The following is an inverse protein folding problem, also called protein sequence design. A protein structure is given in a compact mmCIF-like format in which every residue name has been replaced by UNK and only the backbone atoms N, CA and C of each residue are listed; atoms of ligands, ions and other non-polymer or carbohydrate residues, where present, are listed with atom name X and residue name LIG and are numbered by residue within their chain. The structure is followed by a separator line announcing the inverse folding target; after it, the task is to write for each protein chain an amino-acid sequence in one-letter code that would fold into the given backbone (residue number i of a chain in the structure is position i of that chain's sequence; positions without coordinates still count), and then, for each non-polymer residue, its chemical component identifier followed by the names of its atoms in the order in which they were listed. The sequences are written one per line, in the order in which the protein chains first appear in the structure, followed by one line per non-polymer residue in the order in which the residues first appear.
data_IF_523103519724
#
_entry.id   IF_523103519724
#
_cell.length_a   1.000
_cell.length_b   1.000
_cell.length_c   1.000
_cell.angle_alpha   90.00
_cell.angle_beta   90.00
_cell.angle_gamma   90.00
#
_symmetry.space_group_name_H-M   'P 1'
#
loop_
_entity.id
_entity.type
_entity.pdbx_description
1 polymer ?
#
# COMPACT_ATOMS: atom_id res chain seq x y z
N UNK A 1 18.58 10.06 64.82
CA UNK A 1 18.78 11.31 63.94
C UNK A 1 18.44 10.42 62.44
N UNK A 2 17.17 9.34 63.35
CA UNK A 2 16.69 8.36 61.61
C UNK A 2 15.32 9.05 61.11
N UNK A 3 14.65 10.14 61.75
CA UNK A 3 13.55 10.74 61.96
C UNK A 3 13.11 11.86 60.45
N UNK A 4 14.03 12.10 59.82
CA UNK A 4 13.83 13.56 59.00
C UNK A 4 14.38 13.06 57.48
N UNK A 5 14.74 12.02 57.33
CA UNK A 5 15.55 11.13 56.28
C UNK A 5 14.18 10.46 55.51
N UNK A 6 12.95 10.10 56.21
CA UNK A 6 11.56 9.36 55.59
C UNK A 6 10.27 10.72 55.08
N UNK A 7 10.26 11.73 55.65
CA UNK A 7 9.96 12.98 55.66
C UNK A 7 10.09 13.84 53.88
N UNK A 8 11.28 13.99 53.57
CA UNK A 8 11.61 14.65 52.63
C UNK A 8 11.06 13.92 51.22
N UNK A 9 11.60 12.04 51.23
CA UNK A 9 11.03 11.18 50.47
C UNK A 9 9.70 11.51 50.16
N UNK A 10 8.66 11.58 51.34
CA UNK A 10 7.59 11.94 51.09
C UNK A 10 6.87 13.11 50.44
N UNK A 11 7.26 14.07 50.68
CA UNK A 11 7.11 15.35 49.68
C UNK A 11 7.53 15.50 48.71
N UNK A 12 8.51 14.72 48.13
CA UNK A 12 9.08 14.73 47.00
C UNK A 12 8.44 13.74 45.98
N UNK A 13 7.97 12.76 46.73
CA UNK A 13 7.14 11.72 46.29
C UNK A 13 5.63 12.23 45.66
N UNK A 14 5.14 13.26 46.74
CA UNK A 14 3.70 14.14 46.53
C UNK A 14 4.08 14.84 45.57
N UNK A 15 4.85 15.71 45.33
CA UNK A 15 5.10 16.33 44.22
C UNK A 15 5.92 16.01 42.83
N UNK A 16 5.73 14.58 43.12
CA UNK A 16 6.29 14.14 41.56
C UNK A 16 5.41 13.59 41.36
N UNK A 17 4.01 13.34 41.71
CA UNK A 17 2.92 13.02 41.86
C UNK A 17 1.87 13.89 41.38
N UNK A 18 2.34 15.21 41.43
CA UNK A 18 1.38 16.36 41.51
C UNK A 18 2.10 16.99 39.87
N UNK A 19 3.03 16.38 39.18
CA UNK A 19 3.44 16.31 37.66
C UNK A 19 3.23 15.99 36.64
N UNK A 20 2.23 15.05 37.13
CA UNK A 20 1.97 13.70 36.40
C UNK A 20 0.45 13.95 35.78
N UNK A 21 -0.26 15.31 36.16
CA UNK A 21 -1.59 15.35 35.38
C UNK A 21 -1.26 17.26 34.78
N UNK A 22 -0.38 16.73 33.69
CA UNK A 22 -1.01 17.75 32.25
C UNK A 22 -2.45 17.29 31.86
N UNK A 23 -3.14 17.72 31.78
CA UNK A 23 -4.45 17.18 31.06
C UNK A 23 -4.48 17.46 29.57
N UNK A 24 -3.46 16.09 28.61
CA UNK A 24 -3.79 16.26 27.53
C UNK A 24 -5.25 15.95 27.40
N UNK A 25 -6.22 16.13 26.39
CA UNK A 25 -7.45 15.78 26.01
C UNK A 25 -7.28 14.46 26.20
N UNK A 26 -8.19 13.74 26.23
CA UNK A 26 -7.76 11.86 25.77
C UNK A 26 -7.98 11.62 24.42
N UNK A 27 -6.29 11.47 24.32
CA UNK A 27 -6.32 11.18 22.61
C UNK A 27 -7.01 9.77 23.15
N UNK A 28 -7.94 9.94 21.43
CA UNK A 28 -8.88 9.33 20.60
C UNK A 28 -8.23 8.00 20.61
N UNK A 29 -7.97 6.99 21.50
CA UNK A 29 -8.04 5.53 21.72
C UNK A 29 -8.45 5.09 20.53
N UNK A 30 -7.48 5.07 19.48
CA UNK A 30 -7.91 4.33 18.18
C UNK A 30 -7.50 2.52 18.73
N UNK A 31 -8.20 2.30 18.23
CA UNK A 31 -7.67 0.26 18.31
C UNK A 31 -6.32 0.21 18.67
N UNK A 32 -5.61 -0.48 18.75
CA UNK A 32 -4.21 -0.72 19.44
C UNK A 32 -3.78 -1.17 17.10
N UNK A 33 -2.82 -0.67 17.01
CA UNK A 33 -2.68 -1.36 15.45
C UNK A 33 -2.27 -2.58 15.23
N UNK A 34 -2.97 -3.63 14.59
CA UNK A 34 -2.52 -5.02 14.53
C UNK A 34 -1.86 -5.07 14.13
N UNK A 35 -0.19 -5.56 13.94
CA UNK A 35 0.83 -5.66 12.55
C UNK A 35 0.23 -7.04 11.68
N UNK A 36 0.01 -6.86 10.27
CA UNK A 36 -0.38 -8.26 9.90
C UNK A 36 1.15 -8.20 9.62
N UNK A 37 0.73 -9.97 9.47
CA UNK A 37 1.67 -11.00 9.09
C UNK A 37 2.16 -11.13 7.87
N UNK A 38 3.22 -11.09 7.65
CA UNK A 38 3.93 -11.27 5.87
C UNK A 38 4.44 -12.15 5.38
N UNK A 39 3.66 -12.94 4.31
CA UNK A 39 3.85 -14.29 3.86
C UNK A 39 4.99 -14.24 2.94
N UNK A 40 5.38 -13.11 2.03
CA UNK A 40 6.07 -12.87 0.96
C UNK A 40 6.02 -12.63 -0.21
N UNK A 41 4.64 -12.33 -0.18
CA UNK A 41 3.82 -11.57 -1.61
C UNK A 41 4.33 -10.29 -1.72
N UNK A 42 4.97 -10.21 -2.99
CA UNK A 42 5.71 -9.30 -3.35
C UNK A 42 4.51 -7.58 -3.89
N UNK A 43 3.49 -7.94 -3.90
CA UNK A 43 2.30 -6.94 -4.27
C UNK A 43 2.31 -6.74 -2.50
N UNK A 44 2.49 -6.92 -1.44
CA UNK A 44 2.02 -6.77 -0.21
C UNK A 44 3.21 -6.04 0.77
N UNK A 45 4.39 -6.71 0.15
CA UNK A 45 5.93 -5.90 0.68
C UNK A 45 5.68 -4.73 1.42
N UNK A 46 5.91 -3.74 0.30
CA UNK A 46 5.64 -2.16 0.61
C UNK A 46 4.46 -1.83 1.75
N UNK A 47 3.46 -2.35 1.83
CA UNK A 47 2.22 -2.29 2.40
C UNK A 47 2.91 -2.60 3.83
N UNK A 48 3.17 -3.42 4.07
CA UNK A 48 4.19 -4.44 5.20
C UNK A 48 4.98 -3.44 5.74
N UNK A 49 5.75 -3.30 5.42
CA UNK A 49 6.51 -2.72 5.21
C UNK A 49 6.90 -1.10 5.71
N UNK A 50 6.47 -0.06 5.26
CA UNK A 50 6.19 1.24 6.08
C UNK A 50 5.26 0.93 7.12
N UNK A 51 4.21 0.35 7.36
CA UNK A 51 3.43 0.16 8.52
C UNK A 51 4.10 -0.38 9.54
N UNK A 52 5.69 -1.32 9.04
CA UNK A 52 6.48 -1.71 10.27
C UNK A 52 7.34 -0.91 10.67
N UNK A 53 7.67 -0.12 9.52
CA UNK A 53 8.81 0.99 9.43
C UNK A 53 7.77 2.11 10.51
N UNK A 54 7.02 2.51 10.19
CA UNK A 54 6.52 4.05 11.54
C UNK A 54 6.24 3.49 12.66
N UNK A 55 5.67 1.78 12.24
CA UNK A 55 5.33 1.52 14.62
C UNK A 55 6.31 0.63 14.94
N UNK A 56 7.80 0.19 14.33
CA UNK A 56 8.43 -0.61 14.81
C UNK A 56 9.90 0.40 14.90
N UNK A 57 10.24 0.11 13.19
CA UNK A 57 11.64 0.53 12.83
C UNK A 57 12.19 2.23 13.36
N UNK A 58 11.14 3.28 13.39
CA UNK A 58 11.49 4.62 14.22
C UNK A 58 11.01 4.64 15.41
N UNK A 59 10.66 3.73 15.78
CA UNK A 59 10.44 3.57 17.62
C UNK A 59 12.16 4.10 18.29
N UNK A 60 12.24 4.98 18.90
CA UNK A 60 13.55 4.97 19.54
C UNK A 60 13.48 4.25 20.78
N UNK A 61 12.60 3.71 21.30
CA UNK A 61 12.03 3.13 22.75
C UNK A 61 12.75 1.92 22.28
N UNK A 62 12.79 1.05 21.23
CA UNK A 62 13.06 -0.20 20.94
C UNK A 62 14.70 -0.48 20.48
N UNK A 63 15.55 -1.68 20.82
CA UNK A 63 16.71 -1.74 20.67
C UNK A 63 16.61 -2.56 18.94
N UNK A 64 17.51 -2.51 18.74
CA UNK A 64 17.67 -3.23 17.29
C UNK A 64 17.52 -4.87 17.29
N UNK A 65 17.78 -5.12 18.59
CA UNK A 65 17.57 -6.46 18.62
C UNK A 65 15.90 -6.73 19.07
N UNK A 66 15.60 -6.17 19.51
CA UNK A 66 14.07 -6.14 19.94
C UNK A 66 13.31 -5.90 18.78
N UNK A 67 13.35 -5.08 17.76
CA UNK A 67 13.11 -4.52 16.31
C UNK A 67 13.11 -6.02 15.63
N UNK A 68 14.57 -6.38 15.56
CA UNK A 68 14.71 -7.88 14.78
C UNK A 68 14.17 -8.98 15.66
N UNK A 69 13.52 -9.06 16.79
CA UNK A 69 12.56 -9.71 17.13
C UNK A 69 10.66 -9.70 16.96
N UNK A 70 10.61 -8.49 16.74
CA UNK A 70 9.58 -8.09 16.16
C UNK A 70 9.13 -8.30 14.72
N UNK A 71 10.61 -7.74 13.99
CA UNK A 71 10.40 -8.49 12.50
C UNK A 71 10.16 -10.11 12.22
N UNK A 72 11.27 -10.36 13.18
CA UNK A 72 11.07 -12.03 12.99
C UNK A 72 9.56 -12.90 13.20
N UNK A 73 8.90 -12.35 14.07
CA UNK A 73 7.64 -12.94 14.76
C UNK A 73 6.67 -12.30 13.73
N UNK A 74 6.71 -11.48 12.77
CA UNK A 74 5.70 -10.87 11.89
C UNK A 74 5.80 -11.66 10.54
N UNK A 75 6.91 -12.16 10.51
CA UNK A 75 7.63 -13.14 9.44
C UNK A 75 6.91 -14.12 9.12
N UNK A 76 6.03 -14.80 7.84
CA UNK A 76 5.87 -15.98 8.01
C UNK A 76 6.15 -16.71 6.75
N UNK A 77 6.11 -18.19 6.35
CA UNK A 77 6.27 -18.78 5.09
C UNK A 77 7.52 -18.06 4.30
N UNK A 78 8.01 -18.00 3.36
CA UNK A 78 8.85 -17.60 2.30
C UNK A 78 9.73 -16.23 2.84
N UNK A 79 8.78 -15.37 3.21
CA UNK A 79 9.87 -14.14 3.58
C UNK A 79 10.41 -14.88 5.40
N UNK A 80 10.02 -15.63 6.30
CA UNK A 80 10.66 -15.74 7.19
C UNK A 80 11.91 -16.93 7.21
N UNK A 81 11.81 -17.89 5.71
CA UNK A 81 12.81 -18.48 5.65
C UNK A 81 13.66 -17.47 5.23
N UNK A 82 13.90 -16.96 4.80
CA UNK A 82 15.12 -15.86 4.38
C UNK A 82 16.07 -15.21 5.63
N UNK A 83 15.44 -15.16 6.73
CA UNK A 83 15.79 -14.53 7.81
C UNK A 83 16.42 -15.89 8.72
N UNK A 84 15.65 -16.87 8.95
CA UNK A 84 15.63 -17.66 9.99
C UNK A 84 16.77 -18.33 10.40
N UNK A 85 18.17 -17.84 9.21
CA UNK A 85 19.47 -18.60 9.48
C UNK A 85 20.15 -17.84 10.40
N UNK A 86 19.75 -16.01 10.43
CA UNK A 86 20.33 -14.97 11.66
C UNK A 86 19.95 -14.90 12.76
N UNK A 87 20.80 -15.20 13.91
CA UNK A 87 20.57 -14.78 14.95
C UNK A 87 20.18 -13.52 15.96
N UNK A 88 19.39 -13.39 16.49
CA UNK A 88 18.84 -12.64 17.23
C UNK A 88 20.03 -11.47 17.93
N UNK A 89 20.41 -10.49 16.82
CA UNK A 89 21.44 -9.60 17.32
C UNK A 89 21.15 -8.25 17.06
N UNK A 90 21.36 -7.30 17.54
CA UNK A 90 21.75 -6.01 16.81
C UNK A 90 22.00 -5.91 15.64
N UNK A 91 23.48 -6.59 15.23
CA UNK A 91 23.89 -6.67 13.74
C UNK A 91 23.02 -6.93 12.89
N UNK A 92 22.75 -8.71 13.03
CA UNK A 92 22.13 -8.89 11.78
C UNK A 92 20.23 -8.58 11.85
N UNK A 93 19.68 -7.09 12.48
CA UNK A 93 18.92 -6.77 12.39
C UNK A 93 18.89 -5.81 11.14
N UNK A 94 20.05 -5.23 10.98
CA UNK A 94 20.16 -4.46 9.35
C UNK A 94 20.53 -5.56 8.57
N UNK A 95 20.90 -6.60 8.56
CA UNK A 95 21.19 -7.70 7.40
C UNK A 95 19.66 -8.30 7.10
N UNK A 96 19.21 -8.66 7.89
CA UNK A 96 17.71 -9.15 7.65
C UNK A 96 16.95 -7.91 6.98
N UNK A 97 16.75 -6.73 7.41
CA UNK A 97 16.40 -5.79 6.82
C UNK A 97 16.79 -5.70 5.14
N UNK A 98 17.93 -5.87 4.73
CA UNK A 98 18.75 -5.86 3.39
C UNK A 98 18.04 -6.72 2.91
N UNK A 99 18.08 -8.25 3.50
CA UNK A 99 17.73 -9.44 2.86
C UNK A 99 16.67 -9.36 2.64
N UNK A 100 15.70 -9.05 3.16
CA UNK A 100 14.20 -8.31 2.98
C UNK A 100 13.94 -7.55 1.69
N UNK A 101 14.32 -6.63 1.62
CA UNK A 101 14.52 -5.63 0.78
C UNK A 101 14.77 -6.57 -0.81
N UNK A 102 15.96 -7.04 -0.62
CA UNK A 102 16.85 -7.45 -1.55
C UNK A 102 15.74 -8.56 -2.16
N UNK A 103 15.26 -9.23 -1.80
CA UNK A 103 14.31 -10.09 -2.38
C UNK A 103 12.92 -9.68 -2.44
N UNK A 104 12.17 -8.72 -1.61
CA UNK A 104 10.66 -8.90 -1.86
C UNK A 104 10.50 -6.79 -2.41
N UNK A 105 11.81 -5.86 -2.22
CA UNK A 105 11.56 -4.56 -2.96
C UNK A 105 12.06 -5.01 -4.08
N UNK A 106 11.56 -5.48 -5.10
CA UNK A 106 11.62 -5.29 -6.46
C UNK A 106 10.33 -4.68 -7.39
N UNK A 107 10.55 -3.48 -6.75
CA UNK A 107 9.74 -2.48 -7.53
C UNK A 107 9.58 -2.54 -9.22
N UNK A 108 10.95 -2.94 -9.84
CA UNK A 108 10.48 -3.06 -11.49
C UNK A 108 9.69 -4.60 -11.53
N UNK A 109 9.76 -5.36 -10.77
CA UNK A 109 8.72 -6.50 -11.17
C UNK A 109 7.52 -6.57 -10.69
N UNK A 110 7.50 -5.66 -9.61
CA UNK A 110 5.79 -5.18 -9.37
C UNK A 110 5.31 -4.60 -10.86
N UNK A 111 5.94 -3.57 -11.03
CA UNK A 111 5.68 -2.47 -12.23
C UNK A 111 5.52 -3.50 -13.07
N UNK A 112 6.62 -4.15 -13.55
CA UNK A 112 6.26 -5.08 -14.58
C UNK A 112 5.08 -5.98 -14.77
N UNK A 113 5.09 -6.50 -13.63
CA UNK A 113 3.31 -7.49 -13.56
C UNK A 113 2.24 -6.62 -13.57
N UNK A 114 1.99 -5.22 -13.12
CA UNK A 114 0.97 -4.41 -13.61
C UNK A 114 0.64 -3.64 -14.89
N UNK A 115 2.32 -3.55 -15.47
CA UNK A 115 2.13 -3.29 -17.06
C UNK A 115 1.59 -4.02 -17.80
N UNK A 116 2.23 -5.38 -17.57
CA UNK A 116 1.84 -6.97 -17.93
C UNK A 116 0.37 -7.32 -18.03
N UNK A 117 -0.38 -6.81 -16.78
CA UNK A 117 -2.26 -6.98 -16.45
C UNK A 117 -2.76 -6.39 -17.36
N UNK A 118 -2.60 -5.12 -17.22
CA UNK A 118 -2.67 -4.06 -18.57
C UNK A 118 -3.21 -4.54 -19.93
N UNK A 119 -1.90 -4.64 -20.13
CA UNK A 119 -2.12 -5.29 -21.85
C UNK A 119 -2.47 -6.78 -21.65
N UNK A 120 -2.71 -7.65 -21.13
CA UNK A 120 -3.19 -9.08 -20.66
C UNK A 120 -4.40 -8.66 -20.31
N UNK A 121 -5.15 -7.28 -20.05
CA UNK A 121 -6.70 -7.62 -19.76
C UNK A 121 -7.82 -8.48 -21.05
N UNK A 122 -8.71 -8.81 -20.05
CA UNK A 122 -9.37 -10.00 -21.57
C UNK A 122 -10.11 -9.36 -22.09
N UNK A 123 -10.62 -9.73 -23.59
CA UNK A 123 -11.38 -9.44 -24.30
C UNK A 123 -12.48 -9.68 -24.46
N UNK A 124 -13.32 -8.73 -24.41
CA UNK A 124 -15.03 -8.49 -24.02
C UNK A 124 -15.58 -8.62 -25.53
N UNK A 125 -16.26 -9.72 -26.09
CA UNK A 125 -16.58 -10.03 -27.05
C UNK A 125 -17.83 -10.07 -27.68
N UNK A 126 -18.59 -9.45 -26.08
CA UNK A 126 -20.19 -9.39 -26.00
C UNK A 126 -19.90 -8.62 -25.03
N UNK A 127 -20.02 -7.26 -24.81
CA UNK A 127 -20.04 -6.32 -24.02
C UNK A 127 -21.54 -6.30 -22.75
N UNK A 128 -20.89 -6.31 -21.90
CA UNK A 128 -22.36 -6.62 -20.67
C UNK A 128 -22.16 -5.01 -19.67
N UNK A 129 -23.05 -5.20 -18.95
CA UNK A 129 -22.41 -4.38 -17.64
C UNK A 129 -21.57 -4.57 -16.65
N UNK A 130 -21.63 -5.80 -16.49
CA UNK A 130 -20.59 -6.44 -14.93
C UNK A 130 -18.96 -6.63 -16.05
N UNK A 131 -18.92 -6.49 -16.80
CA UNK A 131 -17.86 -6.64 -17.95
C UNK A 131 -17.29 -5.29 -18.04
N UNK A 132 -18.05 -4.44 -18.41
CA UNK A 132 -17.39 -2.94 -18.50
C UNK A 132 -16.89 -2.60 -17.35
N UNK A 133 -17.57 -2.38 -15.98
CA UNK A 133 -17.20 -2.34 -14.45
C UNK A 133 -15.92 -3.07 -14.18
N UNK A 134 -15.91 -4.19 -14.29
CA UNK A 134 -14.87 -4.91 -14.89
C UNK A 134 -13.63 -4.23 -15.00
N UNK A 135 -13.31 -4.32 -16.23
CA UNK A 135 -12.69 -3.46 -17.38
C UNK A 135 -11.70 -2.16 -16.50
N UNK A 136 -12.81 -1.76 -16.06
CA UNK A 136 -12.74 0.05 -15.62
C UNK A 136 -11.96 -0.20 -14.50
N UNK A 137 -12.83 -0.99 -13.45
CA UNK A 137 -12.09 -0.91 -12.16
C UNK A 137 -10.61 -1.57 -12.19
N UNK A 138 -10.21 -2.87 -12.79
CA UNK A 138 -8.99 -2.87 -12.93
C UNK A 138 -7.66 -2.41 -13.32
N UNK A 139 -8.59 -1.58 -14.25
CA UNK A 139 -7.79 -0.55 -15.39
C UNK A 139 -6.98 0.65 -14.27
N UNK A 140 -8.26 1.31 -13.42
CA UNK A 140 -8.42 1.98 -12.45
C UNK A 140 -7.25 1.83 -11.43
N UNK A 141 -7.19 0.53 -11.14
CA UNK A 141 -6.71 0.10 -9.92
C UNK A 141 -5.36 -0.19 -10.24
N UNK A 142 -4.82 -0.67 -11.23
CA UNK A 142 -3.58 -1.22 -11.67
C UNK A 142 -2.74 0.34 -11.90
N UNK A 143 -3.61 1.31 -12.41
CA UNK A 143 -2.72 2.71 -13.14
C UNK A 143 -2.37 3.62 -11.52
N UNK A 144 -3.63 3.17 -10.60
CA UNK A 144 -3.19 3.38 -9.64
C UNK A 144 -2.11 2.86 -8.52
N UNK A 145 -2.01 1.66 -8.50
CA UNK A 145 -0.59 1.30 -7.74
C UNK A 145 0.17 1.84 -8.73
N UNK A 146 0.74 2.13 -10.36
CA UNK A 146 2.11 2.37 -10.56
C UNK A 146 2.09 3.78 -10.00
N UNK A 147 1.11 4.74 -9.91
CA UNK A 147 1.20 5.88 -9.31
C UNK A 147 1.88 6.17 -7.52
N UNK A 148 1.29 5.11 -7.09
CA UNK A 148 1.60 4.94 -5.59
C UNK A 148 3.46 4.30 -5.48
N UNK A 149 3.68 3.59 -6.60
CA UNK A 149 5.05 3.15 -6.96
C UNK A 149 6.20 4.66 -7.93
N UNK A 150 5.45 5.45 -7.82
CA UNK A 150 6.16 6.77 -8.30
C UNK A 150 6.52 6.70 -9.74
N UNK A 151 5.74 5.93 -10.53
CA UNK A 151 5.76 5.75 -12.06
C UNK A 151 5.05 6.66 -12.79
N UNK A 152 5.99 7.51 -13.78
CA UNK A 152 4.99 8.77 -14.56
C UNK A 152 4.47 8.17 -15.70
N UNK A 153 3.01 7.73 -14.92
CA UNK A 153 1.98 7.43 -15.74
C UNK A 153 1.23 8.47 -16.80
N UNK A 154 1.05 10.02 -16.51
CA UNK A 154 0.57 11.01 -16.79
C UNK A 154 0.18 10.90 -18.34
N UNK A 155 1.63 10.76 -18.78
CA UNK A 155 1.11 10.67 -20.42
C UNK A 155 1.02 9.22 -20.91
N UNK A 156 0.56 8.40 -20.20
CA UNK A 156 -0.10 6.89 -20.68
C UNK A 156 -1.66 6.95 -21.45
N UNK A 157 -2.08 8.01 -20.97
CA UNK A 157 -3.51 8.22 -21.37
C UNK A 157 -4.34 7.59 -22.74
N UNK A 158 -3.49 8.10 -24.55
CA UNK A 158 -3.55 7.51 -25.53
C UNK A 158 -2.95 5.69 -25.58
N UNK A 159 -1.88 5.84 -25.07
CA UNK A 159 -1.51 3.93 -25.12
C UNK A 159 -2.30 3.44 -23.94
N UNK A 160 -2.94 3.54 -23.30
CA UNK A 160 -3.77 2.91 -22.50
C UNK A 160 -5.70 3.13 -22.98
N UNK A 161 -5.97 3.93 -23.40
CA UNK A 161 -7.21 3.85 -24.44
C UNK A 161 -6.99 3.10 -25.54
N UNK A 162 -6.14 3.09 -26.55
CA UNK A 162 -5.46 2.04 -27.12
C UNK A 162 -5.86 0.89 -26.53
N UNK A 163 -5.02 0.23 -25.98
CA UNK A 163 -4.80 -1.04 -25.29
C UNK A 163 -6.63 -1.29 -25.25
N UNK A 164 -7.34 -0.49 -24.44
CA UNK A 164 -8.55 -0.72 -23.73
C UNK A 164 -9.87 -0.68 -24.98
N UNK A 165 -9.33 0.35 -26.26
CA UNK A 165 -10.35 -0.06 -27.61
C UNK A 165 -10.12 -1.39 -27.66
N UNK A 166 -9.23 -2.54 -27.76
CA UNK A 166 -9.02 -3.48 -28.11
C UNK A 166 -9.27 -4.27 -27.36
N UNK A 167 -10.07 -3.86 -26.12
CA UNK A 167 -10.60 -5.10 -25.25
C UNK A 167 -12.12 -5.06 -25.29
N UNK A 168 -12.61 -4.31 -26.09
CA UNK A 168 -13.93 -3.73 -25.89
C UNK A 168 -14.45 -4.13 -27.17
N UNK A 169 -15.76 -4.32 -27.14
CA UNK A 169 -16.61 -4.89 -28.35
C UNK A 169 -16.70 -3.59 -29.70
N UNK A 170 -16.80 -3.66 -30.64
CA UNK A 170 -17.35 -3.06 -31.74
C UNK A 170 -17.91 -1.62 -31.88
N UNK A 171 -19.61 -2.18 -31.29
CA UNK A 171 -20.44 -1.62 -30.68
C UNK A 171 -20.19 -0.47 -29.77
N UNK A 172 -19.80 -0.72 -28.85
CA UNK A 172 -19.19 0.23 -27.49
C UNK A 172 -17.28 1.02 -28.28
N UNK A 173 -17.28 0.18 -29.17
CA UNK A 173 -16.06 1.28 -29.61
C UNK A 173 -16.37 2.38 -30.50
N UNK A 174 -17.46 2.07 -31.97
CA UNK A 174 -18.38 3.09 -32.04
C UNK A 174 -19.09 4.08 -32.09
N UNK A 175 -20.01 3.20 -30.53
CA UNK A 175 -20.42 4.94 -29.86
C UNK A 175 -19.61 6.25 -29.15
N UNK A 176 -17.98 5.53 -28.66
CA UNK A 176 -17.30 6.21 -28.61
C UNK A 176 -16.55 7.34 -29.03
N UNK A 177 -16.35 6.48 -30.44
CA UNK A 177 -15.87 7.57 -31.95
C UNK A 177 -16.98 8.60 -31.94
N UNK A 178 -18.18 8.07 -31.84
CA UNK A 178 -19.84 8.91 -32.37
C UNK A 178 -19.67 10.27 -31.45
N UNK A 179 -19.63 10.12 -30.26
CA UNK A 179 -19.49 11.11 -29.17
C UNK A 179 -18.57 11.97 -28.74
N UNK A 180 -17.31 11.53 -29.53
CA UNK A 180 -15.87 12.09 -29.78
C UNK A 180 -15.62 13.17 -30.92
N UNK A 181 -16.92 12.32 -31.94
CA UNK A 181 -16.73 12.81 -33.40
C UNK A 181 -16.70 14.24 -33.65
N UNK A 182 -16.79 15.37 -32.50
CA UNK A 182 -16.78 17.21 -32.46
C UNK A 182 -15.99 17.46 -31.56
N UNK A 183 -14.68 16.88 -31.00
CA UNK A 183 -14.08 17.29 -29.93
C UNK A 183 -12.76 17.15 -30.87
N UNK A 184 -12.08 18.16 -30.67
CA UNK A 184 -10.94 18.64 -31.70
C UNK A 184 -9.70 18.03 -30.34
N UNK A 185 -10.10 17.84 -29.57
CA UNK A 185 -8.49 17.40 -28.55
C UNK A 185 -8.75 16.11 -28.51
N UNK A 186 -6.85 15.61 -27.80
CA UNK A 186 -7.04 14.35 -28.25
C UNK A 186 -7.48 13.56 -26.59
N UNK A 187 -8.08 12.51 -26.78
CA UNK A 187 -8.76 11.71 -25.70
C UNK A 187 -7.98 11.38 -24.20
N UNK A 188 -8.37 11.97 -23.31
CA UNK A 188 -8.16 11.89 -21.60
C UNK A 188 -8.94 10.54 -21.31
N UNK A 189 -7.75 9.81 -20.76
CA UNK A 189 -8.22 8.49 -20.34
C UNK A 189 -9.25 8.40 -19.31
N UNK A 190 -9.25 9.32 -18.47
CA UNK A 190 -10.56 9.62 -17.22
C UNK A 190 -11.57 9.57 -18.12
N UNK A 191 -12.01 10.40 -19.04
CA UNK A 191 -13.21 10.66 -19.93
C UNK A 191 -13.53 9.35 -20.70
N UNK A 192 -12.63 8.64 -20.88
CA UNK A 192 -12.99 7.56 -21.82
C UNK A 192 -13.02 6.13 -20.55
N UNK A 193 -12.67 6.18 -19.52
CA UNK A 193 -13.05 5.43 -18.31
C UNK A 193 -14.95 6.30 -18.06
N UNK A 194 -15.05 7.41 -18.03
CA UNK A 194 -16.21 7.68 -17.52
C UNK A 194 -17.19 7.55 -18.68
N UNK A 195 -16.91 7.29 -19.79
CA UNK A 195 -18.06 6.83 -20.94
C UNK A 195 -17.78 5.59 -21.08
N UNK A 196 -17.36 4.32 -20.68
CA UNK A 196 -17.50 2.98 -20.55
C UNK A 196 -18.47 2.39 -19.08
N UNK A 197 -18.22 4.00 -17.79
CA UNK A 197 -18.86 3.51 -17.01
C UNK A 197 -20.14 4.09 -17.29
N UNK A 198 -20.45 4.97 -17.67
CA UNK A 198 -21.94 5.54 -18.19
C UNK A 198 -22.65 4.41 -19.26
N UNK A 199 -21.68 3.96 -20.35
CA UNK A 199 -22.26 2.93 -20.91
C UNK A 199 -22.53 1.50 -19.76
N UNK A 200 -22.08 1.24 -19.38
CA UNK A 200 -22.54 0.01 -18.50
C UNK A 200 -23.31 0.44 -17.54
N UNK A 201 -23.96 1.37 -17.10
CA UNK A 201 -25.35 1.85 -16.73
C UNK A 201 -26.32 1.71 -17.18
N UNK A 202 -26.26 2.16 -19.13
CA UNK A 202 -27.17 2.15 -20.22
C UNK A 202 -27.69 0.63 -20.48
N UNK A 203 -26.88 -0.64 -20.06
CA UNK A 203 -27.07 -1.85 -20.23
C UNK A 203 -27.20 -2.52 -19.33
N UNK A 204 -28.07 -1.91 -18.36
CA UNK A 204 -28.39 -2.65 -16.97
C UNK A 204 -30.39 -2.95 -17.18
#
# INVERSE_FOLDING_TARGET
VEGRYYDTVSIFSRCLESFKKEDRPPARRLPPIELPKFYGELSEFHSFYNLFKDVIDQDPSLSPCDKFYYLRSLLCGEAHNIIQHLTLTSENYAVALQLLKQRFDNKKQVVNNHIVAILDLPVQSKTSAPALRTLVSTTRQHIGALKNLDVPVESWDLIIISILQRKIDQYTLRAFHLEKQSDSNLPNLKDFLTFLDNRAAALE
#
